data_IF_337902320473
#
_entry.id   IF_337902320473
#
_cell.length_a   1.000
_cell.length_b   1.000
_cell.length_c   1.000
_cell.angle_alpha   90.00
_cell.angle_beta   90.00
_cell.angle_gamma   90.00
#
_symmetry.space_group_name_H-M   'P 1'
#
loop_
_entity.id
_entity.type
_entity.pdbx_description
1 polymer ?
#
# COMPACT_ATOMS: atom_id res chain seq x y z
N UNK A 1 19.86 -8.80 10.54
CA UNK A 1 19.98 -9.22 9.16
C UNK A 1 19.17 -8.01 8.63
N UNK A 2 19.14 -7.05 7.26
CA UNK A 2 18.15 -6.33 6.70
C UNK A 2 17.31 -7.51 6.35
N UNK A 3 16.14 -7.05 6.35
CA UNK A 3 14.84 -7.83 5.69
C UNK A 3 14.44 -7.23 4.65
N UNK A 4 13.42 -7.63 3.85
CA UNK A 4 13.32 -7.60 2.47
C UNK A 4 11.88 -6.61 2.85
N UNK A 5 11.15 -5.66 1.26
CA UNK A 5 10.25 -5.23 0.93
C UNK A 5 9.27 -5.57 0.04
N UNK A 6 8.29 -6.12 0.35
CA UNK A 6 7.45 -5.86 -0.29
C UNK A 6 6.13 -5.33 -0.37
N UNK A 7 6.11 -4.84 -1.84
CA UNK A 7 5.03 -3.51 -1.85
C UNK A 7 3.88 -4.17 -2.50
N UNK A 8 2.61 -3.72 -2.14
CA UNK A 8 1.58 -3.89 -3.21
C UNK A 8 0.80 -2.67 -3.33
N UNK A 9 0.49 -2.25 -4.73
CA UNK A 9 -0.07 -0.93 -5.01
C UNK A 9 -1.02 -1.18 -5.78
N UNK A 10 -2.49 -0.95 -5.87
CA UNK A 10 -3.50 -0.67 -6.72
C UNK A 10 -4.04 0.03 -6.96
N UNK A 11 -4.76 0.38 -8.13
CA UNK A 11 -6.51 1.27 -7.79
C UNK A 11 -7.24 0.74 -6.67
N UNK A 12 -7.83 2.14 -5.98
CA UNK A 12 -8.82 1.87 -5.19
C UNK A 12 -10.21 0.67 -5.30
N UNK A 13 -10.17 -0.03 -4.77
CA UNK A 13 -11.56 -1.35 -5.30
C UNK A 13 -10.61 -2.51 -5.97
N UNK A 14 -9.41 -2.54 -6.20
CA UNK A 14 -8.79 -3.58 -6.97
C UNK A 14 -8.70 -4.78 -5.82
N UNK A 15 -9.03 -4.79 -5.00
CA UNK A 15 -8.92 -6.26 -4.09
C UNK A 15 -7.39 -6.13 -2.78
N UNK A 16 -6.44 -5.01 -3.33
CA UNK A 16 -5.55 -5.02 -2.69
C UNK A 16 -4.90 -5.23 -1.49
N UNK A 17 -5.75 -4.98 -0.55
CA UNK A 17 -6.02 -5.48 1.04
C UNK A 17 -6.29 -6.22 1.39
N UNK A 18 -7.29 -7.12 0.34
CA UNK A 18 -7.56 -8.24 1.19
C UNK A 18 -6.51 -9.44 0.61
N UNK A 19 -5.74 -9.31 -0.27
CA UNK A 19 -4.65 -10.06 -0.84
C UNK A 19 -3.36 -9.92 0.17
N UNK A 20 -2.83 -8.52 0.50
CA UNK A 20 -1.82 -8.23 1.72
C UNK A 20 -2.51 -8.65 2.81
N UNK A 21 -3.67 -8.90 3.36
CA UNK A 21 -4.13 -9.44 4.77
C UNK A 21 -3.99 -11.03 4.40
N UNK A 22 -4.44 -11.96 3.19
CA UNK A 22 -4.33 -13.23 3.12
C UNK A 22 -2.87 -13.67 3.54
N UNK A 23 -2.14 -12.48 2.39
CA UNK A 23 -0.13 -12.63 3.12
C UNK A 23 0.12 -12.90 4.52
N UNK A 24 0.12 -12.37 5.04
CA UNK A 24 -0.24 -12.15 6.75
C UNK A 24 -0.53 -12.99 7.51
N UNK A 25 -1.17 -13.30 7.02
CA UNK A 25 -2.65 -14.52 7.76
C UNK A 25 -1.57 -15.79 7.59
N UNK A 26 -1.07 -15.92 6.21
CA UNK A 26 -0.28 -17.37 6.06
C UNK A 26 1.06 -17.41 6.51
N UNK A 27 1.44 -16.24 6.26
CA UNK A 27 3.20 -16.24 6.81
C UNK A 27 3.90 -15.29 7.98
N UNK A 28 4.46 -15.76 9.03
CA UNK A 28 4.94 -15.44 10.24
C UNK A 28 5.98 -14.10 9.63
N UNK A 29 6.75 -14.97 9.03
CA UNK A 29 7.84 -13.41 8.99
C UNK A 29 7.86 -12.42 7.93
N UNK A 30 6.21 -12.19 7.82
CA UNK A 30 6.22 -10.76 7.43
C UNK A 30 5.41 -10.07 8.75
N UNK A 31 5.59 -8.58 8.43
CA UNK A 31 4.91 -7.71 9.41
C UNK A 31 4.32 -6.39 8.26
N UNK A 32 2.98 -6.13 8.96
CA UNK A 32 2.51 -5.08 7.77
C UNK A 32 3.19 -3.88 8.39
N UNK A 33 3.48 -2.91 7.54
CA UNK A 33 3.84 -1.29 7.83
C UNK A 33 2.81 -0.09 7.91
N UNK A 34 2.91 0.00 9.52
CA UNK A 34 1.74 0.92 9.50
C UNK A 34 2.31 2.37 8.70
N UNK A 35 1.64 3.09 8.51
CA UNK A 35 1.50 4.67 7.27
C UNK A 35 1.47 5.60 8.58
N UNK A 36 2.56 6.56 8.89
CA UNK A 36 2.09 7.64 9.33
C UNK A 36 1.05 8.72 8.70
N UNK A 37 0.14 9.28 9.16
CA UNK A 37 -1.10 10.30 8.28
C UNK A 37 -1.09 11.69 9.31
N UNK A 38 -1.47 12.74 8.62
CA UNK A 38 -1.19 14.13 9.27
C UNK A 38 -3.60 14.32 9.68
N UNK A 39 -3.65 13.41 9.20
CA UNK A 39 -5.30 13.99 9.52
C UNK A 39 -6.12 13.30 10.88
N UNK A 40 -6.66 13.97 11.17
CA UNK A 40 -7.52 13.83 12.38
C UNK A 40 -7.88 12.28 12.16
N UNK A 41 -7.97 11.51 13.29
CA UNK A 41 -8.30 9.87 13.31
C UNK A 41 -9.49 10.02 13.57
N UNK A 42 -10.23 8.90 12.48
CA UNK A 42 -11.47 8.92 13.09
C UNK A 42 -12.30 7.77 14.04
N UNK A 43 -13.43 8.10 14.27
CA UNK A 43 -13.88 6.74 15.66
C UNK A 43 -13.80 5.09 15.74
N UNK A 44 -14.00 4.94 14.16
CA UNK A 44 -13.12 3.33 14.42
C UNK A 44 -11.83 3.26 14.15
N UNK A 45 -10.88 4.32 13.87
CA UNK A 45 -9.72 3.91 13.64
C UNK A 45 -8.76 3.84 15.08
N UNK A 46 -7.73 3.01 15.57
CA UNK A 46 -6.91 3.06 16.33
C UNK A 46 -5.36 3.24 16.03
N UNK A 47 -4.79 4.26 16.67
CA UNK A 47 -3.15 4.97 16.74
C UNK A 47 -2.57 3.98 17.40
N UNK A 48 -1.49 3.86 16.06
CA UNK A 48 -0.37 2.58 16.31
C UNK A 48 -1.22 1.19 15.79
N UNK A 49 -2.19 1.18 15.32
CA UNK A 49 -2.42 0.10 14.76
C UNK A 49 -2.98 0.44 12.82
N UNK A 50 -4.08 1.25 12.94
CA UNK A 50 -4.27 1.61 11.56
C UNK A 50 -3.73 2.75 10.66
N UNK A 51 -2.56 3.68 11.40
CA UNK A 51 -2.33 5.14 11.26
C UNK A 51 -1.32 4.91 12.44
N UNK A 52 -0.03 5.76 12.94
CA UNK A 52 0.54 6.65 13.29
C UNK A 52 -0.54 8.01 12.84
N UNK A 53 -0.91 8.36 14.19
CA UNK A 53 -2.00 9.70 13.88
C UNK A 53 -1.06 10.76 14.38
N UNK A 54 -0.53 11.73 13.39
CA UNK A 54 0.66 13.15 14.26
C UNK A 54 -0.33 14.17 13.86
N UNK A 55 0.30 14.94 14.00
CA UNK A 55 -0.32 16.73 13.47
C UNK A 55 0.54 17.16 12.30
N UNK A 56 -0.18 18.15 11.46
CA UNK A 56 0.04 17.78 10.22
C UNK A 56 2.07 18.80 10.95
N UNK A 57 1.95 19.52 11.58
CA UNK A 57 3.21 20.50 12.16
C UNK A 57 4.63 19.15 12.29
N UNK A 58 3.95 18.49 13.02
CA UNK A 58 5.00 17.32 13.57
C UNK A 58 5.34 15.93 12.26
N UNK A 59 3.85 15.86 11.17
CA UNK A 59 4.40 15.25 9.70
C UNK A 59 5.28 16.16 9.28
N UNK A 60 5.17 17.94 9.23
CA UNK A 60 6.35 18.45 8.34
C UNK A 60 7.98 18.50 9.08
N UNK A 61 8.02 18.83 10.19
CA UNK A 61 9.33 18.52 10.94
C UNK A 61 9.79 17.14 10.83
N UNK A 62 8.84 15.93 10.10
CA UNK A 62 10.03 14.54 10.10
C UNK A 62 10.00 14.59 8.75
N UNK A 63 9.21 15.57 7.83
CA UNK A 63 10.30 15.55 6.15
C UNK A 63 10.73 16.57 6.24
N UNK A 64 11.19 17.56 6.44
CA UNK A 64 12.60 18.28 7.44
C UNK A 64 14.17 17.38 7.91
N UNK A 65 13.66 16.32 8.78
CA UNK A 65 14.40 15.84 9.39
C UNK A 65 14.60 14.68 8.85
N UNK A 66 14.31 14.08 7.32
CA UNK A 66 14.35 13.35 6.68
C UNK A 66 13.75 12.07 7.22
N UNK A 67 12.69 11.75 8.12
CA UNK A 67 12.70 10.83 8.36
C UNK A 67 11.77 9.62 8.09
N UNK A 68 11.15 9.89 7.11
CA UNK A 68 10.23 9.24 5.29
C UNK A 68 11.22 8.75 5.01
N UNK A 69 10.66 7.34 4.52
CA UNK A 69 11.31 6.59 3.25
C UNK A 69 10.24 6.88 2.17
N UNK A 70 8.87 7.14 2.13
CA UNK A 70 7.95 7.95 1.23
C UNK A 70 7.11 8.93 2.00
N UNK A 71 6.85 10.22 1.30
CA UNK A 71 5.51 10.89 1.97
C UNK A 71 5.03 11.46 0.55
N UNK A 72 3.55 11.62 0.69
CA UNK A 72 2.61 12.36 -0.05
C UNK A 72 1.78 12.83 0.75
N UNK A 73 1.36 14.75 0.18
CA UNK A 73 0.23 15.71 0.51
C UNK A 73 -0.94 15.27 -0.39
N UNK A 74 -1.66 14.62 -0.04
CA UNK A 74 -2.74 13.40 -0.89
C UNK A 74 -4.30 14.87 -0.62
N UNK A 75 -3.98 15.44 0.00
CA UNK A 75 -5.44 16.59 0.05
C UNK A 75 -4.11 17.83 0.56
N UNK A 76 -5.20 18.72 0.76
CA UNK A 76 -3.98 20.13 1.01
C UNK A 76 -4.28 19.63 2.43
N UNK A 77 -2.64 20.21 3.31
CA UNK A 77 -2.11 19.56 4.56
C UNK A 77 -2.45 18.45 5.00
N UNK A 78 -3.03 17.19 4.56
CA UNK A 78 -3.32 15.43 4.29
C UNK A 78 -2.06 15.02 4.03
N UNK A 79 -1.27 14.68 4.80
CA UNK A 79 -0.32 14.09 4.60
C UNK A 79 -0.28 12.23 5.37
N UNK A 80 0.39 11.38 4.01
CA UNK A 80 0.82 10.01 4.49
C UNK A 80 1.94 9.71 3.84
N UNK A 81 2.77 9.23 5.00
CA UNK A 81 3.92 8.44 4.84
C UNK A 81 3.96 7.41 5.00
N UNK A 82 5.15 7.17 4.97
CA UNK A 82 6.28 5.70 5.83
C UNK A 82 7.24 6.11 6.85
N UNK A 83 7.20 6.27 7.35
CA UNK A 83 8.63 6.43 8.31
C UNK A 83 9.53 5.09 8.51
N UNK A 84 11.01 5.44 8.26
CA UNK A 84 11.87 4.69 8.69
C UNK A 84 11.93 3.95 9.61
N UNK A 85 11.84 4.36 10.91
CA UNK A 85 11.98 3.97 11.90
C UNK A 85 10.36 2.66 11.86
N UNK A 86 9.91 2.18 11.25
CA UNK A 86 8.89 1.65 11.24
C UNK A 86 9.21 0.43 10.42
N UNK A 87 9.69 0.72 9.47
CA UNK A 87 10.81 -0.66 8.77
C UNK A 87 12.03 -1.19 9.44
N UNK A 88 12.81 -0.63 10.32
CA UNK A 88 13.83 -0.60 11.14
C UNK A 88 12.80 -1.42 12.47
N UNK A 89 11.87 -1.02 12.79
CA UNK A 89 10.79 -1.72 13.81
C UNK A 89 10.72 -3.07 13.43
N UNK A 90 10.46 -3.43 12.08
CA UNK A 90 10.18 -4.49 11.75
C UNK A 90 11.17 -5.53 11.33
N UNK A 91 12.61 -4.90 10.77
CA UNK A 91 13.67 -5.70 10.80
C UNK A 91 14.58 -5.66 12.14
N UNK A 92 14.38 -5.19 13.11
CA UNK A 92 14.70 -5.53 14.65
C UNK A 92 14.15 -7.04 14.71
N UNK A 93 12.84 -7.39 14.79
CA UNK A 93 12.42 -8.57 14.97
C UNK A 93 12.32 -9.76 13.89
N UNK A 94 13.79 -9.40 12.95
CA UNK A 94 13.99 -10.62 11.67
C UNK A 94 12.77 -11.00 10.68
N UNK A 95 12.27 -9.78 10.82
CA UNK A 95 10.82 -9.94 9.73
C UNK A 95 11.04 -8.85 8.23
N UNK A 96 10.18 -9.61 7.26
CA UNK A 96 10.43 -8.60 6.02
C UNK A 96 8.81 -7.91 6.39
N UNK A 97 8.89 -6.52 5.54
CA UNK A 97 7.86 -5.62 5.74
C UNK A 97 6.93 -5.86 4.33
N UNK A 98 5.84 -6.23 4.63
CA UNK A 98 4.68 -5.88 3.63
C UNK A 98 4.25 -4.39 3.78
N UNK A 99 3.85 -3.84 2.86
CA UNK A 99 3.21 -2.39 2.56
C UNK A 99 1.65 -2.24 1.47
N UNK A 100 1.45 -1.78 2.39
CA UNK A 100 -0.43 -1.47 1.20
C UNK A 100 -0.12 0.14 0.98
N UNK A 101 -0.01 0.81 0.03
CA UNK A 101 0.11 1.73 -0.19
C UNK A 101 -0.30 2.39 -1.84
N UNK A 102 -0.57 3.60 -1.66
CA UNK A 102 -1.01 3.56 -3.61
C UNK A 102 -0.16 3.47 -4.10
N UNK A 103 0.14 3.90 -5.93
CA UNK A 103 0.95 3.60 -6.49
C UNK A 103 2.12 4.30 -6.12
N UNK A 104 2.31 5.76 -5.85
CA UNK A 104 3.46 6.68 -5.92
C UNK A 104 4.29 6.32 -5.14
N UNK A 105 3.57 5.97 -3.66
CA UNK A 105 4.34 5.95 -2.43
C UNK A 105 4.92 4.25 -2.97
N UNK A 106 4.22 3.53 -3.42
CA UNK A 106 4.53 1.78 -3.48
C UNK A 106 5.85 2.35 -4.58
N UNK A 107 5.88 3.13 -5.59
CA UNK A 107 7.04 3.08 -6.59
C UNK A 107 8.36 3.87 -5.63
N UNK A 108 8.00 5.05 -4.76
CA UNK A 108 9.39 6.01 -4.47
C UNK A 108 9.55 4.29 -3.28
N UNK A 109 8.99 3.57 -2.71
CA UNK A 109 9.56 2.17 -1.58
C UNK A 109 10.32 1.20 -2.59
N UNK A 110 9.85 1.38 -3.94
CA UNK A 110 10.74 0.36 -4.67
C UNK A 110 12.19 0.78 -4.80
N UNK A 111 11.82 2.18 -5.91
CA UNK A 111 12.97 2.99 -5.51
C UNK A 111 14.27 2.80 -4.50
N UNK A 112 13.90 3.30 -3.42
CA UNK A 112 14.59 3.41 -1.74
C UNK A 112 15.34 1.89 -1.39
N UNK A 113 14.24 0.63 -1.98
CA UNK A 113 14.98 -0.80 -1.92
C UNK A 113 15.19 -1.68 -2.89
N UNK A 114 15.28 -0.48 -3.65
CA UNK A 114 16.14 -1.66 -4.79
C UNK A 114 15.68 -3.01 -5.35
N UNK A 115 16.70 -3.41 -5.00
CA UNK A 115 16.88 -5.25 -5.68
C UNK A 115 16.29 -5.88 -4.23
N UNK A 116 16.30 -5.22 -3.24
CA UNK A 116 15.67 -5.42 -2.12
C UNK A 116 14.27 -5.44 -1.68
N UNK A 117 13.84 -4.94 -2.29
CA UNK A 117 12.04 -4.55 -3.15
C UNK A 117 11.49 -5.18 -4.15
N UNK A 118 9.99 -5.69 -3.57
CA UNK A 118 9.44 -6.70 -4.57
C UNK A 118 8.18 -5.80 -4.92
N UNK A 119 8.10 -4.86 -6.19
CA UNK A 119 6.66 -4.23 -6.39
C UNK A 119 5.52 -5.15 -7.16
N UNK A 120 4.60 -5.23 -6.30
CA UNK A 120 3.60 -5.84 -7.01
C UNK A 120 2.05 -4.53 -7.23
N UNK A 121 1.59 -5.02 -8.52
CA UNK A 121 0.51 -4.34 -9.15
C UNK A 121 -0.38 -5.40 -9.03
N UNK A 122 -1.89 -5.08 -8.28
CA UNK A 122 -2.84 -5.37 -8.48
C UNK A 122 -3.88 -4.85 -9.07
N UNK A 123 -4.26 -5.64 -10.45
CA UNK A 123 -4.69 -4.80 -11.66
C UNK A 123 -6.61 -5.43 -11.41
N UNK A 124 -7.24 -4.44 -11.56
CA UNK A 124 -9.07 -5.24 -11.89
C UNK A 124 -9.07 -5.93 -12.72
N UNK A 125 -9.78 -6.69 -13.08
CA UNK A 125 -9.74 -7.62 -14.58
C UNK A 125 -10.23 -6.20 -15.66
N UNK A 126 -10.79 -5.53 -15.19
CA UNK A 126 -11.43 -4.92 -16.23
C UNK A 126 -11.74 -3.04 -15.46
N UNK A 127 -12.09 -1.78 -16.75
CA UNK A 127 -12.45 -0.63 -15.84
C UNK A 127 -13.53 -1.04 -14.83
N UNK A 128 -14.52 -1.67 -15.37
CA UNK A 128 -16.28 -1.83 -15.40
C UNK A 128 -16.33 -2.58 -14.35
N UNK A 129 -15.66 -3.69 -14.07
CA UNK A 129 -15.58 -4.64 -12.76
C UNK A 129 -15.20 -3.84 -11.77
N UNK A 130 -13.85 -2.72 -12.00
CA UNK A 130 -14.00 -1.95 -10.76
C UNK A 130 -14.55 -1.14 -10.74
N UNK A 131 -15.36 -0.38 -11.03
CA UNK A 131 -16.68 0.68 -10.64
C UNK A 131 -18.09 -0.01 -10.74
N UNK A 132 -18.10 -1.45 -10.52
CA UNK A 132 -19.37 -1.96 -9.77
C UNK A 132 -18.36 -2.00 -8.57
N UNK A 133 -17.50 -2.79 -7.92
CA UNK A 133 -17.06 -2.94 -7.43
C UNK A 133 -16.45 -1.47 -6.33
N UNK A 134 -16.42 -0.67 -6.74
CA UNK A 134 -16.21 0.89 -6.06
C UNK A 134 -17.73 1.42 -5.86
N UNK A 135 -19.34 1.35 -6.71
CA UNK A 135 -20.68 1.28 -5.96
C UNK A 135 -20.63 0.51 -4.93
N UNK A 136 -20.74 -0.88 -4.78
CA UNK A 136 -20.71 -2.01 -4.20
C UNK A 136 -19.94 -1.12 -2.46
N UNK A 137 -19.07 -0.76 -2.30
CA UNK A 137 -18.62 0.09 -0.95
C UNK A 137 -19.24 0.38 -0.84
N UNK A 138 -19.97 1.66 -0.79
CA UNK A 138 -20.55 2.53 0.11
C UNK A 138 -21.63 3.66 -0.92
N UNK A 139 -22.17 4.18 -0.06
CA UNK A 139 -23.53 5.41 -0.36
C UNK A 139 -22.50 6.63 -0.95
N UNK A 140 -21.41 6.37 -2.14
CA UNK A 140 -21.23 7.06 -3.13
C UNK A 140 -22.05 8.17 -3.83
N UNK A 141 -21.88 9.48 -4.01
CA UNK A 141 -22.54 10.16 -4.62
C UNK A 141 -22.06 9.95 -6.17
N UNK A 142 -22.70 10.45 -6.85
CA UNK A 142 -22.45 10.15 -8.56
C UNK A 142 -20.48 10.89 -8.75
N UNK A 143 -20.67 12.20 -8.06
CA UNK A 143 -19.26 13.24 -8.12
C UNK A 143 -17.95 12.39 -7.86
N UNK A 144 -18.55 11.63 -6.30
CA UNK A 144 -17.67 10.97 -5.95
C UNK A 144 -16.71 9.76 -6.67
N UNK A 145 -18.12 9.35 -6.79
CA UNK A 145 -17.57 7.68 -7.73
C UNK A 145 -16.89 8.07 -8.78
N UNK A 146 -16.93 9.17 -9.39
CA UNK A 146 -16.66 9.79 -11.04
C UNK A 146 -14.85 10.30 -10.52
N UNK A 147 -14.67 11.09 -9.49
CA UNK A 147 -13.69 11.29 -9.14
C UNK A 147 -12.58 10.09 -9.08
N UNK A 148 -13.38 9.10 -8.21
CA UNK A 148 -12.87 7.38 -7.48
C UNK A 148 -11.97 6.61 -9.28
N UNK A 149 -13.15 6.82 -10.19
CA UNK A 149 -12.45 6.15 -11.54
C UNK A 149 -11.62 7.33 -12.31
N UNK A 150 -11.97 8.30 -12.33
CA UNK A 150 -10.71 9.09 -12.91
C UNK A 150 -9.59 8.93 -12.50
N UNK A 151 -9.27 8.91 -10.60
CA UNK A 151 -7.94 8.41 -10.11
C UNK A 151 -7.79 7.35 -10.11
N UNK A 152 -8.67 6.51 -10.60
CA UNK A 152 -8.35 4.91 -10.95
C UNK A 152 -7.54 4.42 -12.40
N UNK A 153 -8.14 5.25 -13.44
CA UNK A 153 -7.49 5.43 -14.66
C UNK A 153 -6.19 5.73 -14.64
N UNK A 154 -6.08 6.73 -13.79
CA UNK A 154 -4.89 7.27 -13.56
C UNK A 154 -3.94 6.51 -13.16
N UNK A 155 -4.10 5.83 -11.97
CA UNK A 155 -3.40 4.68 -11.73
C UNK A 155 -2.99 3.91 -12.33
N UNK A 156 -4.01 3.14 -12.66
CA UNK A 156 -3.94 1.89 -14.24
C UNK A 156 -2.73 2.39 -14.80
N UNK A 157 -2.40 3.59 -15.57
CA UNK A 157 -1.34 3.88 -16.19
C UNK A 157 0.26 3.57 -15.39
N UNK A 158 0.25 3.42 -14.41
CA UNK A 158 1.28 3.18 -13.35
C UNK A 158 1.61 1.53 -13.27
N UNK A 159 0.89 0.63 -13.93
CA UNK A 159 0.88 -0.72 -13.86
C UNK A 159 2.40 -0.87 -14.08
N UNK A 160 2.47 -0.85 -15.34
CA UNK A 160 3.82 -1.15 -16.46
C UNK A 160 5.27 -0.49 -15.91
N UNK A 161 5.07 -0.04 -14.49
CA UNK A 161 6.69 0.76 -13.34
C UNK A 161 6.90 -0.55 -12.79
N UNK A 162 5.76 -1.16 -12.28
CA UNK A 162 5.61 -2.37 -11.01
C UNK A 162 6.51 -3.51 -11.70
N UNK A 163 7.47 -4.53 -10.90
CA UNK A 163 8.18 -5.49 -11.02
C UNK A 163 7.32 -6.82 -11.47
N UNK A 164 6.22 -6.54 -11.24
CA UNK A 164 5.21 -7.77 -11.23
C UNK A 164 3.55 -6.98 -11.08
N UNK A 165 2.79 -7.67 -11.57
CA UNK A 165 1.26 -7.57 -12.37
C UNK A 165 0.31 -8.74 -11.90
N UNK A 166 -0.67 -8.52 -11.17
CA UNK A 166 -1.69 -9.76 -10.54
C UNK A 166 -3.19 -9.22 -11.25
N UNK A 167 -3.55 -10.11 -11.81
CA UNK A 167 -4.78 -9.86 -12.13
C UNK A 167 -5.37 -10.32 -11.11
N UNK A 168 -6.78 -9.67 -10.48
CA UNK A 168 -7.29 -9.97 -9.41
C UNK A 168 -8.95 -10.24 -10.27
N UNK A 169 -8.91 -10.53 -11.00
CA UNK A 169 -10.43 -11.18 -11.58
C UNK A 169 -11.07 -12.43 -10.92
N UNK A 170 -10.29 -13.42 -10.38
CA UNK A 170 -10.40 -14.19 -9.11
C UNK A 170 -9.48 -14.32 -7.76
N UNK A 171 -9.91 -13.93 -6.55
CA UNK A 171 -8.97 -13.74 -5.37
C UNK A 171 -8.35 -14.77 -5.10
N UNK A 172 -9.30 -15.87 -4.93
CA UNK A 172 -8.13 -17.39 -4.65
C UNK A 172 -7.03 -17.35 -5.46
N UNK A 173 -7.13 -17.25 -6.75
CA UNK A 173 -6.07 -17.23 -7.72
C UNK A 173 -5.02 -16.48 -7.77
N UNK A 174 -5.17 -14.85 -7.69
CA UNK A 174 -4.94 -13.64 -7.26
C UNK A 174 -4.05 -13.87 -5.69
N UNK A 175 -4.22 -14.31 -4.98
CA UNK A 175 -3.95 -14.90 -3.49
C UNK A 175 -2.72 -15.75 -3.70
N UNK A 176 -3.17 -17.00 -4.58
CA UNK A 176 -1.81 -17.89 -4.60
C UNK A 176 -1.00 -17.64 -5.49
N UNK A 177 -1.22 -16.62 -6.92
CA UNK A 177 -0.02 -16.02 -7.21
C UNK A 177 0.81 -14.92 -6.18
N UNK A 178 0.34 -14.32 -5.51
CA UNK A 178 0.71 -13.28 -4.94
C UNK A 178 2.10 -13.73 -3.89
N UNK A 179 1.03 -14.86 -3.62
CA UNK A 179 2.34 -16.16 -2.11
C UNK A 179 3.22 -16.26 -3.24
N UNK A 180 3.12 -16.97 -4.55
CA UNK A 180 3.85 -17.74 -5.27
C UNK A 180 5.55 -16.41 -5.73
N UNK A 181 5.17 -15.08 -5.69
CA UNK A 181 5.51 -14.57 -5.99
C UNK A 181 6.45 -13.89 -5.17
N UNK A 182 5.95 -13.77 -3.63
CA UNK A 182 6.58 -13.57 -2.60
C UNK A 182 7.66 -14.61 -1.86
N UNK A 183 7.35 -15.62 -2.12
CA UNK A 183 7.92 -17.18 -1.51
C UNK A 183 9.49 -16.88 -2.66
N UNK A 184 8.90 -16.92 -4.05
CA UNK A 184 10.26 -16.50 -5.38
C UNK A 184 11.06 -15.60 -4.81
N UNK A 185 10.78 -14.24 -4.28
CA UNK A 185 11.76 -13.66 -4.31
C UNK A 185 12.24 -13.52 -2.61
N UNK A 186 11.78 -13.77 -1.65
CA UNK A 186 12.30 -13.95 -0.41
C UNK A 186 13.04 -15.16 -0.64
N UNK A 187 13.25 -16.44 -1.51
CA UNK A 187 14.36 -16.77 -1.60
C UNK A 187 15.01 -16.92 -2.27
N UNK A 188 15.52 -15.77 -2.37
CA UNK A 188 16.95 -15.30 -3.51
C UNK A 188 17.70 -14.36 -2.35
#
# INVERSE_FOLDING_TARGET
>A
MQGKLIIFSAPSGAGKTTIVHQLLASRNDLEFSISACSRPKRSNEIDGVDYYFITTDEFKEKINKGEFLEWQEVYENSYYGTLKSEVERIWAKGKHVIFDVDVVGGLNIKKYGKENALAVFVMPPSVEELEERLKLRSSETPETLKKRLDKANNELTFAGKFDKIIVNDDLENAVIEAKTLVEKFLAK
#
